data_IF_311168808036
#
_entry.id   IF_311168808036
#
_cell.length_a   1.000
_cell.length_b   1.000
_cell.length_c   1.000
_cell.angle_alpha   90.00
_cell.angle_beta   90.00
_cell.angle_gamma   90.00
#
_symmetry.space_group_name_H-M   'P 1'
#
loop_
_entity.id
_entity.type
_entity.pdbx_description
1 polymer ?
#
# COMPACT_ATOMS: atom_id res chain seq x y z
N UNK A 1 52.64 11.79 -52.53
CA UNK A 1 51.08 12.60 -52.11
C UNK A 1 50.72 11.17 -51.51
N UNK A 2 50.38 11.54 -49.98
CA UNK A 2 50.02 10.44 -49.16
C UNK A 2 48.28 11.23 -49.14
N UNK A 3 47.39 9.82 -49.26
CA UNK A 3 46.16 10.56 -48.99
C UNK A 3 46.03 9.60 -47.70
N UNK A 4 46.33 9.97 -46.60
CA UNK A 4 45.89 8.99 -45.41
C UNK A 4 44.46 8.71 -45.40
N UNK A 5 43.56 8.19 -45.82
CA UNK A 5 42.06 7.80 -45.46
C UNK A 5 42.05 7.47 -44.23
N UNK A 6 41.83 8.23 -43.35
CA UNK A 6 41.20 8.00 -41.51
C UNK A 6 40.17 7.87 -42.14
N UNK A 7 40.13 6.46 -41.18
CA UNK A 7 38.76 5.34 -40.96
C UNK A 7 38.21 6.45 -39.56
N UNK A 8 37.19 6.73 -40.13
CA UNK A 8 36.26 7.10 -39.24
C UNK A 8 36.01 5.65 -38.02
N UNK A 9 36.08 6.06 -37.05
CA UNK A 9 35.58 4.36 -35.95
C UNK A 9 34.12 4.58 -36.10
N UNK A 10 33.64 3.33 -36.34
CA UNK A 10 31.79 3.47 -35.59
C UNK A 10 31.25 3.87 -34.54
N UNK A 11 31.11 4.36 -34.12
CA UNK A 11 29.98 4.98 -32.89
C UNK A 11 29.41 4.37 -32.28
N UNK A 12 29.97 3.55 -31.52
CA UNK A 12 29.35 2.37 -30.73
C UNK A 12 28.00 2.92 -30.03
N UNK A 13 27.18 2.90 -30.20
CA UNK A 13 25.77 3.02 -29.83
C UNK A 13 25.96 2.46 -28.31
N UNK A 14 25.78 2.87 -27.42
CA UNK A 14 25.66 2.62 -26.26
C UNK A 14 24.44 1.99 -25.73
N UNK A 15 24.39 0.61 -25.29
CA UNK A 15 22.99 -0.29 -25.02
C UNK A 15 23.30 0.98 -23.20
N UNK A 16 22.58 2.05 -23.49
CA UNK A 16 21.81 2.40 -22.42
C UNK A 16 21.01 1.63 -21.43
N UNK A 17 21.26 0.94 -20.52
CA UNK A 17 19.91 0.27 -19.77
C UNK A 17 18.69 1.27 -19.67
N UNK A 18 17.35 1.03 -19.57
CA UNK A 18 16.60 1.43 -19.51
C UNK A 18 16.65 2.41 -18.21
N UNK A 19 16.55 3.64 -18.02
CA UNK A 19 16.39 4.30 -16.45
C UNK A 19 15.45 3.70 -15.62
N UNK A 20 14.80 2.86 -15.89
CA UNK A 20 13.72 2.42 -14.78
C UNK A 20 14.54 1.38 -14.58
N UNK A 21 15.24 0.51 -14.58
CA UNK A 21 16.06 -0.94 -14.34
C UNK A 21 16.92 -0.30 -13.58
N UNK A 22 17.69 0.96 -13.86
CA UNK A 22 18.85 1.75 -12.94
C UNK A 22 18.10 2.27 -11.33
N UNK A 23 16.88 2.91 -11.76
CA UNK A 23 16.31 3.15 -10.55
C UNK A 23 16.10 2.21 -9.51
N UNK A 24 15.29 1.45 -10.26
CA UNK A 24 14.99 -0.28 -8.85
C UNK A 24 15.96 -0.73 -8.56
N UNK A 25 17.02 -0.95 -9.32
CA UNK A 25 18.26 -1.42 -8.92
C UNK A 25 18.84 -0.55 -7.36
N UNK A 26 19.14 0.11 -7.54
CA UNK A 26 19.27 1.58 -6.80
C UNK A 26 18.31 1.78 -5.58
N UNK A 27 16.93 1.67 -5.90
CA UNK A 27 15.88 1.64 -5.16
C UNK A 27 16.09 0.18 -4.01
N UNK A 28 16.21 -0.74 -4.34
CA UNK A 28 16.66 -1.71 -4.06
C UNK A 28 16.98 -1.98 -2.92
N UNK A 29 18.27 -1.76 -3.26
CA UNK A 29 19.88 -1.43 -2.36
C UNK A 29 19.20 -0.79 -0.97
N UNK A 30 18.56 0.26 -1.03
CA UNK A 30 18.37 0.93 0.22
C UNK A 30 16.54 -0.13 0.96
N UNK A 31 17.26 -0.38 1.74
CA UNK A 31 16.15 -1.32 2.59
C UNK A 31 14.86 -0.70 3.64
N UNK A 32 15.20 0.76 3.90
CA UNK A 32 14.27 1.97 3.96
C UNK A 32 13.39 1.74 3.35
N UNK A 33 14.11 2.17 1.94
CA UNK A 33 12.68 2.67 0.51
C UNK A 33 12.22 1.51 0.66
N UNK A 34 12.73 -0.12 0.25
CA UNK A 34 11.78 -1.04 -0.08
C UNK A 34 10.77 -1.81 1.25
N UNK A 35 11.44 -1.00 2.52
CA UNK A 35 9.91 -1.32 3.59
C UNK A 35 8.81 -0.41 3.40
N UNK A 36 9.54 1.10 3.09
CA UNK A 36 8.12 2.07 2.83
C UNK A 36 7.15 1.66 2.03
N UNK A 37 7.89 0.93 1.04
CA UNK A 37 7.10 0.65 -0.59
C UNK A 37 6.03 -0.67 -0.46
N UNK A 38 6.66 -1.58 0.62
CA UNK A 38 5.89 -3.19 1.17
C UNK A 38 4.99 -2.45 1.79
N UNK A 39 5.21 -1.52 3.28
CA UNK A 39 4.09 -1.10 3.92
C UNK A 39 3.06 0.14 2.83
N UNK A 40 3.43 0.59 1.86
CA UNK A 40 2.48 1.14 1.21
C UNK A 40 1.67 0.46 0.37
N UNK A 41 2.15 -0.67 -0.45
CA UNK A 41 1.72 -1.88 -1.25
C UNK A 41 0.67 -2.82 -0.28
N UNK A 42 0.52 -2.99 0.96
CA UNK A 42 -0.01 -3.43 1.87
C UNK A 42 -1.45 -2.80 2.05
N UNK A 43 -1.02 -1.10 2.70
CA UNK A 43 -2.23 -0.41 2.71
C UNK A 43 -3.34 -0.25 2.05
N UNK A 44 -1.99 0.15 -0.04
CA UNK A 44 -3.00 0.05 -0.95
C UNK A 44 -3.73 -1.26 -1.22
N UNK A 45 -3.30 -2.47 -0.98
CA UNK A 45 -3.70 -3.57 -1.27
C UNK A 45 -5.29 -4.02 0.01
N UNK A 46 -4.76 -3.40 1.32
CA UNK A 46 -6.30 -3.63 2.13
C UNK A 46 -7.54 -2.70 1.54
N UNK A 47 -7.12 -1.49 1.45
CA UNK A 47 -8.01 -0.49 0.60
C UNK A 47 -8.85 -0.87 -0.46
N UNK A 48 -7.92 -1.68 -1.22
CA UNK A 48 -8.67 -1.94 -2.76
C UNK A 48 -9.54 -2.91 -2.13
N UNK A 49 -9.05 -3.68 -1.70
CA UNK A 49 -9.96 -5.67 -1.06
C UNK A 49 -10.63 -5.04 0.30
N UNK A 50 -10.67 -3.77 0.42
CA UNK A 50 -11.83 -3.06 1.89
C UNK A 50 -13.28 -4.16 2.20
N UNK A 51 -14.01 -4.18 0.72
CA UNK A 51 -15.08 -4.71 0.82
C UNK A 51 -15.11 -5.84 1.35
N UNK A 52 -14.19 -6.88 0.80
CA UNK A 52 -13.84 -8.38 0.90
C UNK A 52 -13.07 -8.75 2.36
N UNK A 53 -12.21 -7.88 2.84
CA UNK A 53 -11.60 -7.91 4.01
C UNK A 53 -12.27 -7.62 5.24
N UNK A 54 -13.03 -6.34 4.86
CA UNK A 54 -13.92 -5.77 6.13
C UNK A 54 -14.70 -6.94 6.45
N UNK A 55 -14.93 -7.26 8.15
CA UNK A 55 -16.41 -7.77 8.85
C UNK A 55 -17.19 -7.32 8.31
N UNK A 56 -17.18 -6.23 8.17
CA UNK A 56 -19.17 -5.59 8.37
C UNK A 56 -18.73 -4.13 7.42
N UNK A 57 -20.13 -3.25 7.23
CA UNK A 57 -20.16 -2.58 6.19
C UNK A 57 -19.67 -1.23 7.59
N UNK A 58 -18.69 -0.44 6.66
CA UNK A 58 -18.35 0.64 7.78
C UNK A 58 -20.09 1.95 8.23
N UNK A 59 -20.86 1.91 7.95
CA UNK A 59 -22.22 2.51 8.35
C UNK A 59 -22.87 1.80 8.69
N UNK A 60 -22.68 0.42 8.98
CA UNK A 60 -23.56 -0.21 9.50
C UNK A 60 -23.22 -0.16 11.12
N UNK A 61 -24.62 -0.25 11.62
CA UNK A 61 -24.80 0.16 13.18
C UNK A 61 -25.33 -0.86 14.01
N UNK A 62 -24.82 -1.50 14.85
CA UNK A 62 -24.89 -2.39 15.94
C UNK A 62 -25.37 -1.70 17.23
N UNK A 63 -26.79 -1.90 17.38
CA UNK A 63 -27.16 -1.44 18.91
C UNK A 63 -26.87 -1.89 20.15
N UNK A 64 -26.57 -3.19 19.79
CA UNK A 64 -26.34 -4.23 21.28
C UNK A 64 -24.80 -4.32 21.23
N UNK A 65 -23.83 -3.63 20.30
CA UNK A 65 -22.75 -3.75 20.25
C UNK A 65 -22.00 -2.68 20.16
N UNK A 66 -22.60 -1.37 20.95
CA UNK A 66 -22.36 -0.20 21.28
C UNK A 66 -20.31 -0.22 22.52
N UNK A 67 -19.68 0.42 22.22
CA UNK A 67 -18.59 0.87 22.83
C UNK A 67 -17.86 -0.49 22.96
N UNK A 68 -17.89 -1.38 21.89
CA UNK A 68 -17.22 -2.89 22.63
C UNK A 68 -15.96 -2.71 22.77
N UNK A 69 -15.31 -3.21 23.87
CA UNK A 69 -13.49 -3.27 23.79
C UNK A 69 -13.17 -4.27 22.99
N UNK A 70 -11.66 -3.95 22.28
CA UNK A 70 -10.80 -4.98 21.37
C UNK A 70 -11.12 -6.34 21.60
N UNK A 71 -11.35 -7.19 20.72
CA UNK A 71 -11.44 -8.23 20.95
C UNK A 71 -10.47 -9.21 21.75
N UNK A 72 -9.79 -8.55 22.14
CA UNK A 72 -8.56 -9.25 22.81
C UNK A 72 -8.89 -8.72 24.34
N UNK A 73 -9.90 -7.86 25.02
CA UNK A 73 -9.98 -7.40 26.48
C UNK A 73 -11.17 -8.18 27.20
N UNK A 74 -11.28 -8.57 28.28
CA UNK A 74 -12.70 -9.10 28.80
C UNK A 74 -14.19 -7.90 28.24
N UNK A 75 -14.67 -8.67 28.22
CA UNK A 75 -16.05 -8.35 27.02
C UNK A 75 -16.00 -8.19 25.95
N UNK A 76 -14.76 -8.44 24.81
CA UNK A 76 -14.54 -8.16 23.14
C UNK A 76 -14.96 -9.42 22.64
N UNK A 77 -15.31 -8.89 21.31
CA UNK A 77 -15.76 -10.02 20.75
C UNK A 77 -15.24 -9.81 19.63
N UNK A 78 -14.92 -11.37 18.90
CA UNK A 78 -13.84 -11.32 17.31
C UNK A 78 -14.86 -10.80 16.52
N UNK A 79 -16.06 -10.49 16.43
CA UNK A 79 -16.83 -9.97 15.45
C UNK A 79 -16.32 -8.50 14.70
N UNK A 80 -16.44 -7.83 16.28
CA UNK A 80 -15.55 -6.90 16.15
C UNK A 80 -14.24 -6.64 16.88
N UNK A 81 -13.01 -6.67 16.01
CA UNK A 81 -11.82 -7.15 16.08
C UNK A 81 -11.07 -6.37 17.04
N UNK A 82 -11.48 -5.25 16.31
CA UNK A 82 -11.16 -3.30 17.32
C UNK A 82 -11.78 -2.80 17.95
N UNK A 83 -13.39 -3.56 18.16
CA UNK A 83 -14.37 -3.02 19.04
C UNK A 83 -14.93 -2.20 18.27
N UNK A 84 -16.49 -1.46 18.46
CA UNK A 84 -17.21 -0.53 18.24
C UNK A 84 -17.01 0.96 19.09
N UNK A 85 -17.46 1.78 18.01
CA UNK A 85 -17.67 3.03 18.36
C UNK A 85 -19.06 3.75 19.08
N UNK A 86 -18.96 4.34 19.52
CA UNK A 86 -19.90 5.32 20.20
C UNK A 86 -21.64 5.06 19.62
N UNK A 87 -21.69 4.75 18.23
CA UNK A 87 -22.99 4.79 17.70
C UNK A 87 -23.14 2.98 17.52
N UNK A 88 -21.69 2.03 18.20
CA UNK A 88 -21.86 0.51 17.55
C UNK A 88 -21.57 0.37 16.33
N UNK A 89 -20.51 0.97 15.32
CA UNK A 89 -20.01 0.68 14.13
C UNK A 89 -18.89 -0.05 14.55
N UNK A 90 -18.67 -0.78 13.29
CA UNK A 90 -16.83 -1.72 13.86
C UNK A 90 -16.00 -0.95 13.56
N UNK A 91 -15.27 -0.73 13.92
CA UNK A 91 -13.84 0.19 14.17
C UNK A 91 -12.62 -0.15 12.63
N UNK A 92 -12.71 -1.76 12.93
CA UNK A 92 -12.19 -2.40 11.86
C UNK A 92 -12.11 -1.82 10.48
N UNK A 93 -13.55 -1.98 10.19
CA UNK A 93 -14.09 -1.79 9.05
C UNK A 93 -13.92 -0.30 8.53
N UNK A 94 -13.85 0.36 9.78
CA UNK A 94 -13.88 1.84 8.89
C UNK A 94 -12.98 2.23 8.89
N UNK A 95 -11.48 1.82 9.74
CA UNK A 95 -10.53 2.05 9.03
C UNK A 95 -9.93 1.46 7.48
N UNK A 96 -10.21 0.59 7.25
CA UNK A 96 -9.95 0.20 6.14
C UNK A 96 -10.65 0.45 4.81
N UNK A 97 -12.20 0.70 5.03
CA UNK A 97 -12.71 1.97 4.29
C UNK A 97 -12.01 2.86 4.32
N UNK A 98 -11.75 3.76 5.35
CA UNK A 98 -11.37 5.25 5.72
C UNK A 98 -10.00 5.07 4.51
N UNK A 99 -9.26 4.39 4.69
CA UNK A 99 -7.98 4.28 4.11
C UNK A 99 -7.83 4.07 2.49
N UNK A 100 -9.03 3.57 1.93
CA UNK A 100 -9.61 3.72 0.48
C UNK A 100 -10.41 4.80 0.23
N UNK A 101 -10.81 5.41 1.34
CA UNK A 101 -11.44 7.01 0.98
C UNK A 101 -10.11 8.45 0.87
N UNK A 102 -9.07 8.00 1.54
CA UNK A 102 -7.71 8.52 1.96
C UNK A 102 -7.04 8.34 0.53
N UNK A 103 -6.78 7.09 0.07
CA UNK A 103 -5.67 6.78 -1.42
C UNK A 103 -6.91 7.72 -2.35
N UNK A 104 -7.90 7.50 -2.43
CA UNK A 104 -9.17 8.10 -3.21
C UNK A 104 -9.13 9.16 -3.52
N UNK A 105 -8.99 10.60 -2.19
CA UNK A 105 -8.82 11.61 -2.42
C UNK A 105 -7.16 12.28 -2.67
N UNK A 106 -6.42 11.42 -2.01
CA UNK A 106 -4.86 12.03 -1.77
C UNK A 106 -4.51 13.03 -0.64
#
# INVERSE_FOLDING_TARGET
MAADVTLAAPISSSTQPSSFVEFWASFRENKGAVAGLVILSLIVFVAIFADVLAPHSPLEQFRDAVKLPPAWYEGGNWAFPLGTDALGRDMLSRIMHGARYSLFIG
#
